data_IF_275324344256
#
_entry.id   IF_275324344256
#
_cell.length_a   1.000
_cell.length_b   1.000
_cell.length_c   1.000
_cell.angle_alpha   90.00
_cell.angle_beta   90.00
_cell.angle_gamma   90.00
#
_symmetry.space_group_name_H-M   'P 1'
#
loop_
_entity.id
_entity.type
_entity.pdbx_description
1 polymer ?
#
# COMPACT_ATOMS: atom_id res chain seq x y z
N UNK A 1 7.52 -3.25 14.68
CA UNK A 1 6.46 -1.67 14.61
C UNK A 1 6.69 -0.24 13.72
N UNK A 2 7.85 -0.15 13.86
CA UNK A 2 7.95 1.17 12.64
C UNK A 2 7.74 1.19 11.22
N UNK A 3 8.34 -0.33 10.62
CA UNK A 3 7.89 -0.72 9.25
C UNK A 3 6.51 -0.62 9.04
N UNK A 4 5.73 -1.42 10.12
CA UNK A 4 4.50 -1.70 9.62
C UNK A 4 3.46 -0.19 9.96
N UNK A 5 3.86 0.89 10.64
CA UNK A 5 3.32 2.44 10.83
C UNK A 5 4.10 2.51 9.50
N UNK A 6 4.98 2.80 8.83
CA UNK A 6 5.66 3.20 7.71
C UNK A 6 4.29 3.09 6.41
N UNK A 7 4.06 1.80 6.74
CA UNK A 7 2.78 1.31 5.52
C UNK A 7 1.80 1.91 5.66
N UNK A 8 1.47 2.05 7.18
CA UNK A 8 -0.21 2.91 7.11
C UNK A 8 0.10 4.44 6.17
N UNK A 9 1.50 4.80 7.18
CA UNK A 9 1.43 6.43 6.61
C UNK A 9 1.76 6.50 5.46
N UNK A 10 2.25 5.53 4.62
CA UNK A 10 2.02 5.25 2.81
C UNK A 10 0.68 5.33 2.45
N UNK A 11 -0.21 4.97 3.18
CA UNK A 11 -1.73 4.60 3.02
C UNK A 11 -2.07 5.97 3.16
N UNK A 12 -1.68 6.55 4.03
CA UNK A 12 -2.28 8.09 4.27
C UNK A 12 -2.35 8.79 3.29
N UNK A 13 -0.40 8.79 3.06
CA UNK A 13 0.22 9.71 1.59
C UNK A 13 -0.96 9.59 0.30
N UNK A 14 -1.49 8.22 0.50
CA UNK A 14 -2.02 7.87 -0.98
C UNK A 14 -3.32 8.59 -1.44
N UNK A 15 -3.78 8.82 -0.06
CA UNK A 15 -5.40 9.02 0.29
C UNK A 15 -5.47 10.44 0.36
N UNK A 16 -4.25 11.11 0.79
CA UNK A 16 -4.23 12.47 0.70
C UNK A 16 -3.46 13.26 -0.47
N UNK A 17 -3.12 12.09 -1.42
CA UNK A 17 -2.67 11.95 -3.32
C UNK A 17 -3.74 12.14 -4.31
N UNK A 18 -4.40 11.07 -3.65
CA UNK A 18 -6.28 11.40 -4.26
C UNK A 18 -6.77 12.56 -4.58
N UNK A 19 -6.46 13.72 -3.39
CA UNK A 19 -6.78 14.83 -3.36
C UNK A 19 -5.97 16.15 -3.84
N UNK A 20 -4.95 15.97 -3.15
CA UNK A 20 -3.89 17.21 -4.05
C UNK A 20 -3.53 16.83 -5.20
N UNK A 21 -3.64 15.96 -5.94
CA UNK A 21 -3.18 15.58 -7.33
C UNK A 21 -4.39 15.11 -8.33
N UNK A 22 -5.59 15.70 -7.84
CA UNK A 22 -7.01 15.49 -8.64
C UNK A 22 -6.75 15.99 -10.11
N UNK A 23 -6.27 16.61 -10.56
CA UNK A 23 -5.47 17.39 -12.23
C UNK A 23 -4.34 16.95 -12.56
N UNK A 24 -3.53 16.31 -12.29
CA UNK A 24 -1.88 16.46 -12.76
C UNK A 24 -1.65 14.82 -12.82
N UNK A 25 -0.54 14.90 -13.88
CA UNK A 25 -0.07 13.77 -14.34
C UNK A 25 1.06 12.96 -13.89
N UNK A 26 0.82 14.15 -12.62
CA UNK A 26 1.97 13.25 -11.66
C UNK A 26 1.68 11.85 -10.71
N UNK A 27 0.86 11.40 -11.27
CA UNK A 27 0.66 9.88 -10.44
C UNK A 27 1.41 8.65 -10.78
N UNK A 28 2.05 8.45 -12.17
CA UNK A 28 2.80 8.03 -12.10
C UNK A 28 3.77 7.56 -11.27
N UNK A 29 4.82 8.82 -11.14
CA UNK A 29 6.05 8.82 -10.25
C UNK A 29 5.36 8.66 -9.06
N UNK A 30 4.13 9.11 -8.61
CA UNK A 30 4.03 9.18 -7.55
C UNK A 30 3.67 7.45 -6.71
N UNK A 31 3.22 6.47 -7.95
CA UNK A 31 2.77 5.24 -7.55
C UNK A 31 3.88 4.34 -7.82
N UNK A 32 4.79 4.81 -8.46
CA UNK A 32 6.29 4.23 -8.45
C UNK A 32 7.11 4.49 -7.03
N UNK A 33 7.24 5.39 -6.66
CA UNK A 33 7.89 5.90 -5.56
C UNK A 33 7.17 5.26 -3.91
N UNK A 34 5.51 5.23 -4.31
CA UNK A 34 5.37 4.65 -2.94
C UNK A 34 5.60 3.39 -3.17
N UNK A 35 5.13 2.85 -4.62
CA UNK A 35 5.45 1.16 -4.48
C UNK A 35 6.71 0.53 -4.25
N UNK A 36 7.92 1.31 -4.48
CA UNK A 36 9.33 1.14 -4.22
C UNK A 36 9.63 0.54 -2.53
N UNK A 37 9.07 2.03 -1.78
CA UNK A 37 9.23 2.44 -0.68
C UNK A 37 8.45 1.01 -0.33
N UNK A 38 7.11 0.86 -0.19
CA UNK A 38 6.12 0.05 0.25
C UNK A 38 6.57 -1.68 0.12
N UNK A 39 7.39 -1.18 -0.70
CA UNK A 39 7.66 -3.21 -1.47
C UNK A 39 9.21 -3.40 -0.46
N UNK A 40 10.06 -2.72 -0.75
CA UNK A 40 11.04 -2.84 0.31
C UNK A 40 10.67 -3.01 1.61
N UNK A 41 9.69 -2.00 2.41
CA UNK A 41 8.79 -2.45 3.81
C UNK A 41 8.55 -3.71 4.26
N UNK A 42 7.32 -4.09 3.02
CA UNK A 42 6.70 -5.32 3.39
C UNK A 42 7.60 -6.07 3.04
N UNK A 43 8.98 -6.23 2.16
CA UNK A 43 9.91 -7.73 2.51
C UNK A 43 10.34 -7.28 3.45
N UNK A 44 10.62 -6.57 3.92
CA UNK A 44 11.60 -6.37 5.16
C UNK A 44 10.41 -7.02 6.42
N UNK A 45 9.34 -6.73 6.33
CA UNK A 45 8.42 -6.89 7.16
C UNK A 45 8.15 -8.70 7.29
N UNK A 46 7.91 -8.87 6.07
CA UNK A 46 7.33 -10.25 5.54
C UNK A 46 8.56 -11.34 5.95
N UNK A 47 9.57 -10.97 6.07
CA UNK A 47 10.91 -11.97 6.67
C UNK A 47 10.20 -11.88 8.39
N UNK A 48 9.59 -11.41 8.70
CA UNK A 48 8.39 -12.45 9.97
C UNK A 48 7.30 -13.10 9.94
N UNK A 49 7.50 -13.34 9.12
CA UNK A 49 6.41 -14.03 8.18
C UNK A 49 5.23 -13.70 9.03
N UNK A 50 4.96 -12.56 8.75
CA UNK A 50 3.76 -11.81 9.41
C UNK A 50 3.07 -11.52 7.93
N UNK A 51 1.45 -11.84 8.07
CA UNK A 51 0.53 -11.40 7.14
C UNK A 51 0.63 -10.25 6.58
N UNK A 52 0.82 -9.42 7.32
CA UNK A 52 1.07 -7.43 7.24
C UNK A 52 2.03 -7.33 6.24
N UNK A 53 2.92 -8.02 6.02
CA UNK A 53 4.39 -7.88 5.65
C UNK A 53 4.16 -8.46 4.37
N UNK A 54 3.84 -9.80 3.55
CA UNK A 54 3.00 -9.94 2.48
C UNK A 54 2.12 -9.31 2.04
N UNK A 55 1.40 -8.97 2.32
CA UNK A 55 0.33 -7.71 1.81
C UNK A 55 0.80 -6.15 1.58
N UNK A 56 1.90 -5.88 2.44
CA UNK A 56 2.25 -4.56 1.88
C UNK A 56 3.41 -4.95 0.76
N UNK A 57 4.14 -5.90 0.88
CA UNK A 57 4.56 -6.32 -0.09
C UNK A 57 4.46 -5.86 -1.37
N UNK A 58 3.24 -7.25 -2.00
CA UNK A 58 2.80 -7.30 -3.25
C UNK A 58 1.72 -6.27 -3.51
N UNK A 59 1.11 -5.47 -2.51
CA UNK A 59 0.50 -3.91 -2.59
C UNK A 59 1.64 -3.13 -2.94
N UNK A 60 2.87 -3.08 -2.70
CA UNK A 60 4.12 -2.30 -2.78
C UNK A 60 4.32 -2.45 -5.32
N UNK A 61 4.13 -3.32 -4.81
CA UNK A 61 4.92 -4.77 -6.89
C UNK A 61 3.82 -3.61 -7.54
N UNK A 62 1.98 -3.91 -6.79
CA UNK A 62 1.05 -3.74 -7.64
C UNK A 62 1.32 -2.08 -7.75
N UNK A 63 1.27 -1.14 -7.09
CA UNK A 63 1.59 -0.10 -7.55
C UNK A 63 2.61 0.26 -8.36
N UNK A 64 3.95 -0.36 -8.27
CA UNK A 64 5.07 -0.38 -9.84
C UNK A 64 4.49 -0.62 -10.95
N UNK A 65 3.42 -1.51 -10.93
CA UNK A 65 3.45 -2.07 -12.45
C UNK A 65 2.06 -1.18 -12.62
N UNK A 66 1.28 -1.05 -11.64
CA UNK A 66 -0.06 -0.25 -12.51
C UNK A 66 0.55 1.14 -13.20
N UNK A 67 1.36 1.44 -12.67
CA UNK A 67 2.09 2.68 -13.18
C UNK A 67 2.68 2.94 -14.82
N UNK A 68 2.46 1.60 -15.03
CA UNK A 68 2.86 0.79 -16.14
C UNK A 68 1.59 0.36 -17.99
N UNK A 69 0.44 0.04 -16.74
CA UNK A 69 -1.00 -0.11 -17.12
C UNK A 69 -1.54 1.49 -17.76
N UNK A 70 -1.55 1.35 -19.41
CA UNK A 70 -2.15 2.98 -19.94
C UNK A 70 -3.95 3.07 -19.32
N UNK A 71 -4.59 2.30 -18.85
CA UNK A 71 -5.63 2.22 -18.54
C UNK A 71 -6.31 2.65 -17.20
N UNK A 72 -4.94 2.56 -16.28
CA UNK A 72 -4.91 3.41 -15.09
C UNK A 72 -4.17 4.56 -15.21
N UNK A 73 -3.19 5.02 -16.37
CA UNK A 73 -2.97 6.55 -16.22
C UNK A 73 -4.20 7.56 -16.30
N UNK A 74 -5.41 6.89 -16.78
CA UNK A 74 -6.67 7.54 -17.16
C UNK A 74 -7.16 8.54 -15.71
N UNK A 75 -7.56 9.45 -15.45
CA UNK A 75 -7.57 10.41 -14.51
C UNK A 75 -8.67 9.48 -13.17
N UNK A 76 -9.82 8.91 -13.75
CA UNK A 76 -10.95 8.24 -12.54
C UNK A 76 -9.67 6.94 -12.34
N UNK A 77 -9.40 6.30 -13.40
CA UNK A 77 -8.81 4.69 -12.95
C UNK A 77 -7.42 5.05 -11.68
N UNK A 78 -6.56 6.19 -11.86
CA UNK A 78 -5.52 6.56 -11.05
C UNK A 78 -6.41 7.28 -9.61
N UNK A 79 -7.76 7.83 -9.52
CA UNK A 79 -7.98 7.94 -8.19
C UNK A 79 -8.23 6.90 -7.72
N UNK A 80 -8.79 5.99 -8.33
CA UNK A 80 -9.68 4.70 -7.67
C UNK A 80 -8.25 3.76 -7.19
N UNK A 81 -7.35 3.81 -8.11
CA UNK A 81 -6.04 2.52 -7.50
C UNK A 81 -5.51 3.29 -6.47
N UNK A 82 -4.88 4.40 -6.41
CA UNK A 82 -4.63 5.32 -5.00
C UNK A 82 -5.46 4.98 -4.47
N UNK A 83 -6.91 5.26 -4.22
CA UNK A 83 -7.68 5.66 -3.01
C UNK A 83 -7.53 4.29 -2.42
N UNK A 84 -7.81 2.85 -2.94
CA UNK A 84 -8.15 1.52 -2.64
C UNK A 84 -6.96 1.08 -2.21
N UNK A 85 -5.64 1.46 -2.98
CA UNK A 85 -4.07 0.74 -1.87
C UNK A 85 -4.01 1.61 -0.71
N UNK A 86 -4.43 2.79 -1.24
CA UNK A 86 -4.16 3.63 0.45
C UNK A 86 -4.82 2.93 1.55
N UNK A 87 -6.02 2.63 1.12
CA UNK A 87 -6.80 2.05 2.37
C UNK A 87 -6.56 0.91 2.49
N UNK A 88 -6.30 -0.30 1.48
CA UNK A 88 -5.50 -1.53 2.53
C UNK A 88 -4.34 -1.35 3.00
N UNK A 89 -3.39 0.02 2.60
CA UNK A 89 -2.20 0.20 3.69
C UNK A 89 -2.19 0.65 4.48
N UNK A 90 -3.38 1.65 4.68
CA UNK A 90 -3.82 2.13 6.44
C UNK A 90 -4.33 0.88 7.53
N UNK A 91 -5.25 -0.17 6.94
CA UNK A 91 -5.86 -1.22 7.38
C UNK A 91 -4.35 -2.16 7.64
N UNK A 92 -3.51 -2.74 6.65
CA UNK A 92 -2.52 -3.14 7.56
C UNK A 92 -1.19 -2.67 8.33
N UNK A 93 -1.57 -1.44 8.36
CA UNK A 93 -0.44 -0.44 8.57
C UNK A 93 -0.69 0.05 10.41
N UNK A 94 -2.15 0.13 10.59
CA UNK A 94 -2.54 0.33 12.08
C UNK A 94 -3.33 -0.65 12.42
N UNK A 95 -3.98 -1.02 11.54
CA UNK A 95 -4.81 -2.61 12.02
C UNK A 95 -3.91 -3.60 12.60
N UNK A 96 -3.76 -4.52 13.55
CA UNK A 96 -3.51 -5.70 13.74
C UNK A 96 -4.49 -6.73 13.54
N UNK A 97 -4.16 -7.53 12.06
CA UNK A 97 -4.59 -8.97 12.29
C UNK A 97 -4.62 -10.30 12.81
N UNK A 98 -4.80 -9.75 14.35
CA UNK A 98 -4.31 -11.21 14.92
C UNK A 98 -4.88 -12.26 14.47
N UNK A 99 -4.23 -13.27 14.14
CA UNK A 99 -4.24 -14.77 13.52
C UNK A 99 -4.93 -15.55 15.14
N UNK A 100 -5.85 -15.22 15.08
CA UNK A 100 -6.60 -15.92 16.07
C UNK A 100 -6.80 -17.50 16.33
N UNK A 101 -5.36 -18.30 15.97
CA UNK A 101 -5.58 -19.45 15.37
C UNK A 101 -5.00 -20.07 16.75
N UNK A 102 -4.12 -19.39 17.65
CA UNK A 102 -3.41 -19.70 18.56
C UNK A 102 -4.39 -19.47 19.82
N UNK A 103 -5.90 -18.89 20.02
CA UNK A 103 -6.77 -18.95 21.04
C UNK A 103 -8.05 -20.59 20.89
N UNK A 104 -7.66 -21.31 20.03
CA UNK A 104 -8.63 -22.71 20.35
C UNK A 104 -7.18 -23.81 20.33
N UNK A 105 -6.28 -23.67 21.04
CA UNK A 105 -5.72 -24.81 22.22
C UNK A 105 -5.46 -24.88 22.88
N UNK A 106 -6.98 -25.03 23.73
CA UNK A 106 -6.83 -24.98 24.82
C UNK A 106 -7.60 -26.31 24.98
#
# INVERSE_FOLDING_TARGET
>A
MIRKRMLGLLGIWLLLSTILFHFHEAGIINFIVVGIISAVAGFTLSAKKTFEGWVGAVLGIWLIFSAFIPSIGTIPSNYYNAFITGLLFILIGFVTLENKSGLMKN
#
